data_IF_245156743665
#
_entry.id   IF_245156743665
#
_cell.length_a   1.000
_cell.length_b   1.000
_cell.length_c   1.000
_cell.angle_alpha   90.00
_cell.angle_beta   90.00
_cell.angle_gamma   90.00
#
_symmetry.space_group_name_H-M   'P 1'
#
loop_
_entity.id
_entity.type
_entity.pdbx_description
1 polymer ?
#
# COMPACT_ATOMS: atom_id res chain seq x y z
N UNK A 1 21.53 -4.04 -22.22
CA UNK A 1 21.48 -2.87 -21.43
C UNK A 1 20.05 -2.99 -20.15
N UNK A 2 19.47 -4.56 -19.98
CA UNK A 2 18.84 -4.51 -18.72
C UNK A 2 19.63 -4.70 -17.12
N UNK A 3 20.30 -5.42 -17.38
CA UNK A 3 21.27 -5.81 -15.98
C UNK A 3 21.70 -4.42 -15.32
N UNK A 4 21.96 -3.43 -16.19
CA UNK A 4 22.85 -2.72 -15.54
C UNK A 4 21.38 -1.00 -15.22
N UNK A 5 19.91 -1.27 -14.90
CA UNK A 5 19.03 -1.46 -14.32
C UNK A 5 18.81 -1.60 -13.26
N UNK A 6 18.71 -3.08 -13.14
CA UNK A 6 18.66 -4.04 -11.78
C UNK A 6 19.78 -3.38 -10.85
N UNK A 7 20.98 -3.02 -10.98
CA UNK A 7 21.82 -2.72 -10.01
C UNK A 7 21.71 -1.10 -9.02
N UNK A 8 21.14 -0.44 -10.42
CA UNK A 8 20.75 1.04 -9.64
C UNK A 8 19.65 0.92 -9.26
N UNK A 9 18.66 -0.18 -9.44
CA UNK A 9 17.48 -0.21 -8.93
C UNK A 9 17.40 -0.45 -6.86
N UNK A 10 18.45 -1.24 -7.08
CA UNK A 10 18.61 -2.14 -5.79
C UNK A 10 19.53 -1.45 -4.72
N UNK A 11 20.50 -0.35 -5.12
CA UNK A 11 20.99 0.28 -5.02
C UNK A 11 19.97 1.59 -3.79
N UNK A 12 19.28 1.94 -5.14
CA UNK A 12 18.41 2.71 -4.69
C UNK A 12 17.09 2.51 -3.88
N UNK A 13 16.81 1.49 -3.98
CA UNK A 13 15.85 0.58 -2.37
C UNK A 13 16.76 0.39 -1.46
N UNK A 14 17.87 -0.48 -1.37
CA UNK A 14 18.83 -0.47 0.16
C UNK A 14 18.53 0.86 0.61
N UNK A 15 19.56 1.80 -0.33
CA UNK A 15 19.66 2.99 0.84
C UNK A 15 18.01 3.52 1.22
N UNK A 16 16.75 3.83 0.32
CA UNK A 16 15.91 4.04 0.78
C UNK A 16 15.21 3.37 1.85
N UNK A 17 15.73 2.18 1.81
CA UNK A 17 15.40 1.02 3.30
C UNK A 17 16.20 1.71 4.51
N UNK A 18 17.59 1.71 4.83
CA UNK A 18 18.26 2.30 5.35
C UNK A 18 17.74 3.45 5.86
N UNK A 19 17.78 3.82 5.49
CA UNK A 19 17.41 5.71 5.72
C UNK A 19 16.14 5.78 6.98
N UNK A 20 15.44 5.03 6.30
CA UNK A 20 13.80 4.91 6.44
C UNK A 20 13.54 3.51 7.66
N UNK A 21 14.59 3.14 8.55
CA UNK A 21 14.69 1.92 9.19
C UNK A 21 13.18 0.94 8.55
N UNK A 22 13.84 0.68 7.51
CA UNK A 22 13.01 -0.67 6.71
C UNK A 22 13.81 -2.08 7.10
N UNK A 23 13.56 -2.65 7.75
CA UNK A 23 14.22 -3.91 7.95
C UNK A 23 14.34 -5.19 6.71
N UNK A 24 15.38 -5.36 5.90
CA UNK A 24 15.44 -6.41 4.63
C UNK A 24 16.15 -7.47 5.14
N UNK A 25 16.03 -8.51 5.24
CA UNK A 25 16.51 -9.40 5.87
C UNK A 25 17.62 -9.75 4.71
N UNK A 26 18.54 -10.02 5.26
CA UNK A 26 19.54 -10.20 4.45
C UNK A 26 20.10 -11.31 3.30
N UNK A 27 18.89 -12.44 3.05
CA UNK A 27 18.50 -13.31 2.16
C UNK A 27 17.42 -12.62 1.45
N UNK A 28 17.01 -11.91 1.60
CA UNK A 28 15.70 -11.12 0.89
C UNK A 28 16.44 -10.46 -0.63
N UNK A 29 16.06 -11.02 -1.86
CA UNK A 29 16.08 -10.29 -3.11
C UNK A 29 15.09 -9.51 -3.37
N UNK A 30 15.16 -8.39 -3.96
CA UNK A 30 14.41 -7.67 -4.71
C UNK A 30 14.28 -7.51 -6.36
N UNK A 31 14.04 -8.01 -7.22
CA UNK A 31 14.34 -8.59 -8.35
C UNK A 31 12.94 -8.39 -9.57
N UNK A 32 13.78 -8.13 -10.79
CA UNK A 32 12.64 -8.25 -11.79
C UNK A 32 13.17 -9.71 -12.71
N UNK A 33 12.97 -10.71 -12.19
CA UNK A 33 13.14 -11.81 -13.17
C UNK A 33 12.51 -12.50 -14.56
N UNK A 34 10.72 -12.06 -14.14
CA UNK A 34 9.91 -12.37 -15.28
C UNK A 34 9.51 -11.22 -15.89
N UNK A 35 9.54 -10.98 -16.97
CA UNK A 35 8.82 -9.73 -17.64
C UNK A 35 7.39 -9.50 -17.55
N UNK A 36 6.81 -10.87 -17.47
CA UNK A 36 5.16 -10.97 -17.66
C UNK A 36 4.38 -10.12 -16.05
N UNK A 37 5.37 -10.16 -15.10
CA UNK A 37 5.17 -10.35 -13.36
C UNK A 37 5.67 -8.98 -13.13
N UNK A 38 6.60 -8.82 -13.78
CA UNK A 38 7.47 -7.81 -12.94
C UNK A 38 8.35 -8.09 -12.02
N UNK A 39 8.87 -6.73 -11.26
CA UNK A 39 9.29 -6.81 -9.79
C UNK A 39 8.67 -7.85 -9.10
N UNK A 40 9.68 -9.33 -8.38
CA UNK A 40 9.10 -9.83 -7.56
C UNK A 40 10.15 -9.99 -5.94
N UNK A 41 9.35 -10.40 -5.11
CA UNK A 41 10.37 -10.97 -3.87
C UNK A 41 11.02 -12.08 -3.73
N UNK A 42 12.12 -12.74 -3.80
CA UNK A 42 12.48 -14.03 -3.88
C UNK A 42 13.72 -14.19 -2.50
N UNK A 43 13.98 -15.35 -1.88
CA UNK A 43 14.96 -15.53 -1.16
C UNK A 43 16.37 -16.30 -2.06
N UNK A 44 17.36 -15.94 -1.48
CA UNK A 44 18.78 -15.69 -2.25
C UNK A 44 19.03 -16.94 -1.44
N UNK A 45 19.19 -17.42 -0.93
CA UNK A 45 19.78 -18.69 0.36
C UNK A 45 18.05 -19.58 0.65
N UNK A 46 18.22 -20.62 1.34
CA UNK A 46 17.37 -21.34 1.74
C UNK A 46 16.86 -20.85 3.08
N UNK A 47 15.44 -20.65 3.27
CA UNK A 47 14.83 -20.10 4.50
C UNK A 47 13.90 -21.07 4.70
N UNK A 48 13.95 -20.93 6.11
CA UNK A 48 12.98 -21.84 7.13
C UNK A 48 11.84 -21.24 7.43
N UNK A 49 10.92 -22.26 7.63
CA UNK A 49 9.04 -21.04 7.96
C UNK A 49 10.03 -20.33 9.43
N UNK A 50 9.15 -19.31 9.47
CA UNK A 50 9.03 -18.32 10.48
C UNK A 50 9.61 -16.89 9.83
N UNK A 51 10.77 -17.60 8.80
CA UNK A 51 11.81 -16.20 8.72
C UNK A 51 11.03 -15.28 8.22
N UNK A 52 10.97 -14.15 8.99
CA UNK A 52 10.79 -12.71 8.86
C UNK A 52 11.61 -12.28 7.70
N UNK A 53 11.09 -11.68 6.32
CA UNK A 53 12.07 -11.11 5.01
C UNK A 53 12.00 -9.77 4.98
N UNK A 54 11.17 -9.14 5.47
CA UNK A 54 10.77 -7.74 5.48
C UNK A 54 10.58 -7.23 7.30
N UNK A 55 10.13 -5.80 7.25
CA UNK A 55 9.87 -4.92 8.36
C UNK A 55 9.52 -3.81 8.01
N UNK A 56 8.58 -3.13 7.70
CA UNK A 56 8.25 -1.82 6.99
C UNK A 56 7.41 -1.15 8.59
N UNK A 57 8.16 0.31 9.00
CA UNK A 57 8.00 1.35 9.90
C UNK A 57 6.22 2.11 9.83
N UNK A 58 5.36 2.14 9.85
CA UNK A 58 3.78 2.42 10.00
C UNK A 58 3.98 3.64 9.14
N UNK A 59 4.71 4.64 9.58
CA UNK A 59 5.04 6.35 9.51
C UNK A 59 5.64 6.06 8.07
N UNK A 60 6.03 5.42 7.42
CA UNK A 60 6.41 5.29 5.77
C UNK A 60 5.32 4.74 4.79
N UNK A 61 4.11 4.08 5.47
CA UNK A 61 3.15 3.96 4.72
C UNK A 61 2.74 5.04 3.67
N UNK A 62 2.55 4.65 2.46
CA UNK A 62 1.40 5.70 1.76
C UNK A 62 0.05 5.21 1.89
N UNK A 63 -0.29 6.38 3.08
CA UNK A 63 -1.89 6.25 3.72
C UNK A 63 -2.02 8.04 3.95
N UNK A 64 -3.50 8.15 3.91
CA UNK A 64 -3.60 9.54 4.20
C UNK A 64 -3.13 10.11 5.41
N UNK A 65 -2.94 9.26 6.55
CA UNK A 65 -2.65 9.25 8.30
C UNK A 65 -1.30 10.18 7.79
N UNK A 66 -0.17 9.32 7.36
CA UNK A 66 1.20 9.69 7.23
C UNK A 66 1.49 11.02 5.92
N UNK A 67 0.84 10.55 5.03
CA UNK A 67 0.63 12.01 4.23
C UNK A 67 0.73 13.22 4.83
N UNK A 68 -0.76 13.39 5.54
CA UNK A 68 -1.51 14.91 5.71
C UNK A 68 0.18 14.82 6.89
N UNK A 69 0.20 14.05 7.38
CA UNK A 69 1.96 14.43 8.33
C UNK A 69 3.16 15.03 7.71
N UNK A 70 3.98 13.70 6.96
CA UNK A 70 5.18 14.37 6.28
C UNK A 70 5.30 14.22 4.55
N UNK A 71 4.26 14.21 4.61
CA UNK A 71 3.53 14.32 2.58
C UNK A 71 3.99 16.12 1.84
N UNK A 72 3.13 16.54 1.15
CA UNK A 72 3.00 17.65 0.64
C UNK A 72 2.05 18.69 1.28
N UNK A 73 2.48 19.77 2.50
CA UNK A 73 2.11 20.34 3.04
C UNK A 73 0.86 21.50 1.96
N UNK A 74 -0.08 20.79 2.16
CA UNK A 74 -1.58 21.18 1.72
C UNK A 74 -2.46 20.89 2.58
N UNK A 75 -3.37 21.63 2.76
CA UNK A 75 -5.05 21.38 3.00
C UNK A 75 -5.51 20.35 1.86
N UNK A 76 -5.94 19.71 2.36
CA UNK A 76 -7.07 18.83 1.53
C UNK A 76 -8.45 18.68 1.83
N UNK A 77 -9.38 19.45 0.63
CA UNK A 77 -11.08 19.84 0.91
C UNK A 77 -11.20 18.42 0.11
N UNK A 78 -11.94 17.83 1.24
CA UNK A 78 -13.29 16.68 0.59
C UNK A 78 -14.36 17.60 -0.18
N UNK A 79 -14.64 17.30 -1.61
CA UNK A 79 -15.79 17.44 -1.78
C UNK A 79 -17.10 16.58 -1.39
N UNK A 80 -16.28 15.45 -0.67
CA UNK A 80 -17.96 14.82 -0.27
C UNK A 80 -18.23 14.90 1.01
N UNK A 81 -19.32 15.19 0.90
CA UNK A 81 -19.44 15.82 2.94
C UNK A 81 -19.60 13.85 3.73
N UNK A 82 -18.69 14.56 4.73
CA UNK A 82 -18.86 13.04 6.21
C UNK A 82 -20.10 12.81 6.29
N UNK A 83 -20.42 11.66 7.07
CA UNK A 83 -22.10 11.26 7.35
C UNK A 83 -22.43 12.19 8.32
N UNK A 84 -22.50 13.42 8.70
CA UNK A 84 -22.61 14.01 9.27
C UNK A 84 -23.58 15.84 9.08
N UNK A 85 -22.95 16.00 7.58
CA UNK A 85 -23.65 17.39 7.21
C UNK A 85 -24.78 16.53 6.26
N UNK A 86 -25.88 17.17 6.28
CA UNK A 86 -27.31 16.67 5.54
C UNK A 86 -27.25 16.82 3.72
N UNK A 87 -28.42 16.44 3.38
CA UNK A 87 -28.28 16.62 2.12
C UNK A 87 -28.84 18.27 1.11
N UNK A 88 -27.52 18.39 0.99
CA UNK A 88 -27.60 19.78 0.01
C UNK A 88 -28.00 19.56 -1.65
N UNK A 89 -29.53 19.89 -1.47
CA UNK A 89 -29.86 19.78 -3.43
C UNK A 89 -29.39 20.61 -4.04
N UNK A 90 -28.87 20.38 -4.67
CA UNK A 90 -28.01 21.32 -6.26
C UNK A 90 -27.61 20.46 -7.01
N UNK A 91 -28.23 20.27 -8.12
CA UNK A 91 -27.16 19.67 -9.38
C UNK A 91 -27.57 18.15 -9.78
N UNK A 92 -28.66 17.95 -10.41
CA UNK A 92 -28.77 16.85 -10.81
C UNK A 92 -28.33 16.54 -12.28
N UNK A 93 -26.96 15.85 -12.61
CA UNK A 93 -26.56 15.13 -13.41
C UNK A 93 -26.87 14.05 -13.48
N UNK A 94 -26.17 12.83 -14.02
CA UNK A 94 -25.88 11.18 -13.78
C UNK A 94 -24.47 11.70 -12.71
N UNK A 95 -24.30 11.97 -11.31
CA UNK A 95 -23.19 11.95 -10.66
C UNK A 95 -23.05 10.47 -10.66
N UNK A 96 -21.80 10.32 -11.32
CA UNK A 96 -20.68 9.13 -10.96
C UNK A 96 -20.63 8.63 -9.57
N UNK A 97 -21.03 7.57 -8.84
CA UNK A 97 -21.08 7.46 -7.40
C UNK A 97 -19.80 6.90 -7.21
N UNK A 98 -18.60 8.17 -6.62
CA UNK A 98 -17.39 7.93 -6.45
C UNK A 98 -17.05 7.18 -5.00
N UNK A 99 -18.16 7.68 -4.36
CA UNK A 99 -18.16 6.93 -2.61
C UNK A 99 -18.76 5.52 -2.63
N UNK A 100 -19.68 5.37 -3.38
CA UNK A 100 -19.71 4.01 -3.96
C UNK A 100 -19.82 3.17 -4.31
N UNK A 101 -19.00 3.58 -5.42
CA UNK A 101 -18.43 2.90 -6.68
C UNK A 101 -17.83 1.70 -6.90
N UNK A 102 -17.43 1.46 -7.91
CA UNK A 102 -16.28 0.32 -8.23
C UNK A 102 -15.01 0.37 -7.88
N UNK A 103 -14.47 1.24 -7.82
CA UNK A 103 -13.28 1.80 -6.97
C UNK A 103 -12.93 1.61 -5.61
N UNK A 104 -14.48 2.17 -5.15
CA UNK A 104 -14.30 1.66 -3.15
C UNK A 104 -14.76 0.53 -3.08
N UNK A 105 -15.83 -0.18 -3.53
CA UNK A 105 -15.41 -1.18 -3.90
C UNK A 105 -13.85 -2.51 -3.45
N UNK A 106 -13.24 -2.54 -4.87
CA UNK A 106 -12.31 -3.16 -4.83
C UNK A 106 -11.16 -2.58 -4.13
N UNK A 107 -11.13 -1.18 -3.72
CA UNK A 107 -10.33 -0.91 -2.48
C UNK A 107 -10.41 -1.57 -1.09
N UNK A 108 -11.96 -1.61 -0.98
CA UNK A 108 -12.49 -2.01 0.25
C UNK A 108 -12.74 -0.47 1.20
N UNK A 109 -12.63 0.97 0.63
CA UNK A 109 -12.60 2.30 1.31
C UNK A 109 -12.68 3.20 0.28
N UNK A 110 -13.36 3.99 0.76
CA UNK A 110 -14.12 5.75 0.01
C UNK A 110 -12.86 6.57 0.12
N UNK A 111 -11.52 6.37 0.73
CA UNK A 111 -10.42 7.01 1.04
C UNK A 111 -9.76 7.27 -0.21
N UNK A 112 -9.74 6.11 -0.78
CA UNK A 112 -9.10 6.23 -2.59
C UNK A 112 -8.83 7.38 -3.50
N UNK A 113 -9.56 8.28 -3.32
CA UNK A 113 -9.41 9.37 -4.35
C UNK A 113 -8.41 10.60 -3.37
N UNK A 114 -8.88 10.49 -2.34
CA UNK A 114 -7.51 11.40 -1.32
C UNK A 114 -6.55 10.88 -1.51
N UNK A 115 -6.33 9.64 -1.26
CA UNK A 115 -4.89 9.04 -1.23
C UNK A 115 -4.08 8.98 -2.71
N UNK A 116 -4.97 8.56 -3.29
CA UNK A 116 -4.58 8.66 -5.29
C UNK A 116 -4.12 10.27 -5.21
N UNK A 117 -4.70 11.38 -4.67
CA UNK A 117 -4.86 12.62 -4.84
C UNK A 117 -3.16 13.39 -4.64
N UNK A 118 -3.06 12.61 -2.86
CA UNK A 118 -2.03 13.06 -2.51
C UNK A 118 -0.94 12.45 -3.12
N UNK A 119 -0.82 11.12 -3.40
CA UNK A 119 0.10 10.22 -3.82
C UNK A 119 0.28 10.92 -5.80
N UNK A 120 -0.23 11.68 -6.44
CA UNK A 120 -0.18 12.31 -7.58
C UNK A 120 0.71 13.52 -7.16
N UNK A 121 0.51 14.25 -6.20
CA UNK A 121 1.09 15.57 -5.89
C UNK A 121 2.65 14.98 -5.07
N UNK A 122 3.13 13.58 -4.52
CA UNK A 122 3.91 13.76 -4.39
C UNK A 122 4.64 13.21 -5.32
N UNK A 123 4.35 12.44 -6.28
CA UNK A 123 5.14 12.37 -7.78
C UNK A 123 5.52 13.34 -8.26
N UNK A 124 5.20 14.82 -7.97
CA UNK A 124 5.64 16.34 -8.83
C UNK A 124 6.71 16.98 -7.84
N UNK A 125 6.93 16.17 -6.64
CA UNK A 125 7.49 16.94 -5.59
C UNK A 125 8.98 16.52 -5.57
N UNK A 126 9.87 17.43 -6.38
CA UNK A 126 11.40 17.24 -6.09
C UNK A 126 12.28 16.27 -4.80
N UNK A 127 11.19 16.66 -3.89
CA UNK A 127 12.15 16.11 -2.30
C UNK A 127 10.91 15.20 -1.75
N UNK A 128 10.47 14.30 -1.45
CA UNK A 128 9.59 13.48 -1.34
C UNK A 128 9.74 12.30 -0.30
N UNK A 129 9.36 12.49 1.02
CA UNK A 129 9.62 11.05 2.08
C UNK A 129 9.49 10.00 1.30
N UNK A 130 8.90 9.82 0.34
CA UNK A 130 8.37 8.65 -0.02
C UNK A 130 9.68 8.44 -1.50
N UNK A 131 10.30 9.86 -1.89
CA UNK A 131 11.23 9.14 -3.27
C UNK A 131 11.78 7.90 -3.56
N UNK A 132 12.47 7.70 -2.76
CA UNK A 132 13.40 5.92 -2.74
C UNK A 132 11.83 4.80 -3.31
N UNK A 133 10.94 4.70 -2.98
CA UNK A 133 9.57 3.78 -2.96
C UNK A 133 9.40 4.24 -4.27
N UNK A 134 8.65 5.98 -4.75
CA UNK A 134 8.30 6.20 -5.48
C UNK A 134 8.78 5.49 -7.01
N UNK A 135 10.15 5.48 -6.66
CA UNK A 135 11.06 5.16 -8.31
C UNK A 135 11.20 3.72 -8.02
N UNK A 136 10.44 3.09 -7.35
CA UNK A 136 10.09 1.58 -7.72
C UNK A 136 8.65 1.61 -8.67
N UNK A 137 7.58 2.18 -8.84
CA UNK A 137 6.86 2.27 -9.02
C UNK A 137 6.41 2.13 -10.73
N UNK A 138 5.64 1.14 -10.99
CA UNK A 138 5.84 1.48 -12.88
C UNK A 138 5.30 2.42 -13.29
N UNK A 139 5.91 2.67 -14.35
CA UNK A 139 5.84 4.28 -15.08
C UNK A 139 4.29 3.96 -15.69
N UNK A 140 3.69 5.16 -15.74
CA UNK A 140 2.55 4.95 -17.20
C UNK A 140 2.38 4.13 -18.01
N UNK A 141 3.72 4.30 -18.83
CA UNK A 141 3.49 3.71 -20.00
C UNK A 141 3.63 2.05 -19.52
N UNK A 142 4.20 1.38 -18.38
CA UNK A 142 4.26 -0.01 -18.23
C UNK A 142 2.99 -0.51 -17.25
N UNK A 143 2.50 0.69 -16.73
CA UNK A 143 0.72 0.09 -16.03
C UNK A 143 -0.04 -0.19 -17.57
N UNK A 144 0.09 0.86 -18.84
CA UNK A 144 -0.63 0.93 -19.78
C UNK A 144 -0.39 -0.13 -20.19
N UNK A 145 0.81 -0.77 -20.81
CA UNK A 145 1.34 -2.25 -21.14
C UNK A 145 0.80 -3.51 -20.15
N UNK A 146 0.72 -3.34 -18.89
CA UNK A 146 -0.20 -4.52 -18.08
C UNK A 146 -1.44 -4.66 -18.17
N UNK A 147 -2.35 -3.38 -18.76
CA UNK A 147 -3.55 -3.52 -18.82
C UNK A 147 -3.90 -4.06 -20.45
N UNK A 148 -2.98 -3.64 -21.32
CA UNK A 148 -3.12 -3.98 -22.54
C UNK A 148 -2.70 -5.92 -22.70
N UNK A 149 -1.99 -6.33 -21.94
CA UNK A 149 -2.00 -7.68 -21.65
C UNK A 149 -2.66 -8.43 -20.90
N UNK A 150 -3.40 -7.71 -19.85
CA UNK A 150 -4.62 -8.38 -19.23
C UNK A 150 -5.84 -8.06 -20.05
N UNK A 151 -5.95 -7.54 -21.11
CA UNK A 151 -7.32 -7.74 -22.05
C UNK A 151 -6.76 -8.84 -23.00
N UNK A 152 -5.31 -9.09 -23.48
CA UNK A 152 -5.41 -10.03 -24.26
C UNK A 152 -5.51 -11.27 -23.65
N UNK A 153 -4.93 -11.42 -22.78
CA UNK A 153 -5.15 -12.59 -21.47
C UNK A 153 -6.64 -13.23 -21.47
N UNK A 154 -7.45 -12.13 -21.32
CA UNK A 154 -9.02 -12.03 -21.12
C UNK A 154 -9.30 -12.44 -22.86
N UNK A 155 -8.81 -11.83 -23.48
CA UNK A 155 -9.06 -12.40 -24.76
C UNK A 155 -9.32 -13.78 -25.20
N UNK A 156 -7.78 -14.29 -25.28
CA UNK A 156 -7.45 -15.12 -25.41
C UNK A 156 -7.91 -16.07 -24.73
N UNK A 157 -7.53 -16.61 -23.25
CA UNK A 157 -7.37 -17.56 -22.78
C UNK A 157 -8.88 -17.47 -21.51
N UNK A 158 -9.36 -16.76 -21.41
CA UNK A 158 -10.75 -16.39 -20.87
C UNK A 158 -11.77 -15.70 -21.87
N UNK A 159 -12.24 -16.09 -22.85
CA UNK A 159 -12.98 -14.61 -24.07
C UNK A 159 -14.41 -14.56 -22.97
N UNK A 160 -14.75 -15.17 -22.01
CA UNK A 160 -16.05 -15.25 -21.65
C UNK A 160 -16.29 -14.21 -20.21
N UNK A 161 -14.91 -13.65 -19.95
CA UNK A 161 -14.88 -12.85 -19.03
C UNK A 161 -14.58 -11.65 -19.53
N UNK A 162 -14.21 -11.18 -20.74
CA UNK A 162 -13.58 -10.15 -21.30
C UNK A 162 -14.48 -9.01 -21.17
N UNK A 163 -16.32 -9.27 -22.01
CA UNK A 163 -17.43 -7.94 -21.63
C UNK A 163 -17.06 -7.73 -20.01
N UNK A 164 -16.96 -8.00 -18.98
CA UNK A 164 -17.02 -8.27 -17.43
C UNK A 164 -15.71 -7.18 -17.29
N UNK A 165 -14.34 -7.95 -17.82
CA UNK A 165 -13.41 -6.70 -17.59
C UNK A 165 -13.57 -5.41 -18.22
N UNK A 166 -13.98 -5.56 -19.70
CA UNK A 166 -13.88 -4.26 -20.23
C UNK A 166 -15.32 -3.25 -19.82
N UNK A 167 -16.28 -4.01 -19.15
CA UNK A 167 -17.32 -2.85 -18.69
C UNK A 167 -16.37 -2.38 -17.24
N UNK A 168 -15.95 -3.34 -16.35
CA UNK A 168 -15.36 -3.07 -15.34
C UNK A 168 -14.54 -1.88 -15.26
N UNK A 169 -13.45 -2.13 -16.33
CA UNK A 169 -12.36 -0.87 -16.49
C UNK A 169 -13.26 0.44 -17.05
N UNK A 170 -13.85 -0.06 -17.58
CA UNK A 170 -14.60 1.80 -18.12
C UNK A 170 -15.28 2.44 -17.04
N UNK A 171 -16.50 1.53 -16.16
CA UNK A 171 -16.34 1.99 -15.19
C UNK A 171 -15.38 2.68 -14.06
N UNK A 172 -14.37 2.06 -13.62
CA UNK A 172 -13.02 2.28 -12.81
C UNK A 172 -12.48 4.06 -13.56
N UNK A 173 -12.48 3.80 -14.85
CA UNK A 173 -12.44 5.17 -15.79
C UNK A 173 -13.53 6.14 -15.84
N UNK A 174 -14.73 5.95 -15.81
CA UNK A 174 -15.87 6.95 -15.65
C UNK A 174 -15.82 8.04 -14.29
N UNK A 175 -15.01 6.90 -12.99
CA UNK A 175 -15.23 6.68 -11.70
C UNK A 175 -14.11 8.05 -11.56
N UNK A 176 -12.93 7.69 -11.90
CA UNK A 176 -11.61 8.46 -12.11
C UNK A 176 -11.97 10.03 -12.01
N UNK A 177 -12.52 9.47 -13.92
CA UNK A 177 -12.70 11.05 -14.24
C UNK A 177 -13.41 11.96 -13.26
N UNK A 178 -15.04 11.45 -12.72
CA UNK A 178 -15.56 12.01 -12.21
C UNK A 178 -14.66 12.59 -10.64
N UNK A 179 -14.03 11.62 -10.00
CA UNK A 179 -13.52 12.12 -8.66
C UNK A 179 -12.56 13.19 -8.78
N UNK A 180 -11.45 13.21 -10.09
CA UNK A 180 -10.69 14.00 -10.65
C UNK A 180 -11.18 15.32 -10.86
N UNK A 181 -12.52 15.46 -11.39
CA UNK A 181 -13.38 16.66 -11.72
C UNK A 181 -13.97 17.54 -10.67
N UNK A 182 -14.37 16.35 -8.87
CA UNK A 182 -14.80 16.75 -8.20
C UNK A 182 -13.57 17.40 -7.18
N UNK A 183 -12.66 16.67 -7.12
CA UNK A 183 -11.50 17.20 -6.54
C UNK A 183 -10.38 18.74 -6.71
N UNK A 184 -9.97 18.66 -8.77
CA UNK A 184 -9.76 19.78 -9.06
C UNK A 184 -10.33 20.90 -8.77
N UNK A 185 -11.74 21.28 -8.17
CA UNK A 185 -12.20 22.54 -8.07
C UNK A 185 -11.94 23.55 -6.65
N UNK A 186 -11.43 22.28 -5.64
CA UNK A 186 -11.33 22.79 -4.47
C UNK A 186 -9.54 22.70 -3.99
N UNK A 187 -8.70 22.07 -4.89
CA UNK A 187 -7.31 20.91 -4.43
C UNK A 187 -6.35 21.48 -5.41
N UNK A 188 -5.07 21.97 -4.48
CA UNK A 188 -4.09 21.81 -5.58
C UNK A 188 -3.72 20.52 -6.79
N UNK A 189 -3.37 21.04 -8.03
CA UNK A 189 -4.21 20.07 -9.10
C UNK A 189 -2.80 19.66 -9.73
N UNK A 190 -2.94 18.25 -9.07
CA UNK A 190 -1.86 17.47 -10.23
C UNK A 190 -2.32 17.27 -11.96
N UNK A 191 -1.55 16.86 -12.43
CA UNK A 191 -2.14 16.63 -14.08
C UNK A 191 -3.23 15.15 -14.04
N UNK A 192 -4.20 15.22 -14.74
CA UNK A 192 -5.08 14.15 -14.95
C UNK A 192 -4.35 12.99 -15.13
N UNK A 193 -3.23 12.60 -15.86
CA UNK A 193 -2.85 11.44 -16.11
C UNK A 193 -1.73 10.85 -14.71
N UNK A 194 -1.26 11.64 -14.22
CA UNK A 194 -0.87 11.43 -12.82
C UNK A 194 -1.76 11.21 -11.40
N UNK A 195 -2.89 11.70 -11.69
CA UNK A 195 -3.86 11.09 -10.56
C UNK A 195 -4.58 9.90 -11.08
N UNK A 196 -4.62 9.94 -12.41
CA UNK A 196 -5.34 8.33 -13.14
C UNK A 196 -3.93 7.02 -12.94
N UNK A 197 -2.75 7.57 -13.34
CA UNK A 197 -1.53 7.21 -12.53
C UNK A 197 -1.70 6.19 -11.22
N UNK A 198 -1.77 7.46 -10.28
CA UNK A 198 -2.19 7.25 -9.16
C UNK A 198 -2.84 5.77 -8.21
N UNK A 199 -4.24 6.54 -9.15
CA UNK A 199 -5.36 4.98 -8.95
C UNK A 199 -5.30 4.15 -9.59
N UNK A 200 -4.70 3.93 -10.63
CA UNK A 200 -4.11 2.50 -10.97
C UNK A 200 -3.12 2.16 -9.74
N UNK A 201 -2.34 2.76 -9.28
CA UNK A 201 -1.12 2.06 -8.13
C UNK A 201 -1.81 1.65 -7.16
N UNK A 202 -2.93 2.89 -6.23
CA UNK A 202 -3.20 2.79 -5.16
C UNK A 202 -4.58 0.84 -4.98
N UNK A 203 -5.20 1.34 -6.44
CA UNK A 203 -5.96 0.29 -7.19
C UNK A 203 -4.89 -1.40 -6.29
N UNK A 204 -4.10 -1.26 -7.73
CA UNK A 204 -3.43 -2.53 -7.86
C UNK A 204 -2.40 -2.95 -6.25
N UNK A 205 -2.02 -1.88 -5.76
CA UNK A 205 -0.99 -1.99 -4.94
C UNK A 205 -1.61 -1.78 -2.94
N UNK A 206 -2.74 -0.84 -2.82
CA UNK A 206 -3.40 -0.96 -1.57
C UNK A 206 -3.82 -1.91 -0.72
N UNK A 207 -4.14 -1.96 0.22
CA UNK A 207 -4.55 -2.53 1.73
C UNK A 207 -5.03 -1.73 2.35
N UNK A 208 -6.36 -2.64 3.26
CA UNK A 208 -6.85 -2.08 4.78
C UNK A 208 -5.56 -2.16 5.68
N UNK A 209 -5.19 -1.29 6.28
CA UNK A 209 -4.43 -1.30 7.66
C UNK A 209 -5.23 -0.91 8.97
N UNK A 210 -4.22 -1.22 9.95
CA UNK A 210 -4.98 -0.20 11.45
C UNK A 210 -4.16 1.15 10.57
N UNK A 211 -4.60 2.40 11.36
CA UNK A 211 -4.21 3.64 11.35
C UNK A 211 -3.01 3.65 11.24
N UNK A 212 -2.43 4.08 10.55
CA UNK A 212 -0.40 3.97 10.68
C UNK A 212 0.05 5.38 11.28
N UNK A 213 -0.95 6.62 11.11
CA UNK A 213 -0.59 7.49 11.79
C UNK A 213 -1.46 8.02 12.77
N UNK A 214 -1.81 7.53 14.27
CA UNK A 214 -2.70 7.67 14.96
C UNK A 214 -3.01 9.31 15.46
N UNK A 215 -3.95 9.26 15.23
CA UNK A 215 -4.48 11.22 16.04
C UNK A 215 -4.30 10.86 17.75
N UNK A 216 -3.36 11.41 18.19
CA UNK A 216 -3.53 11.84 19.91
C UNK A 216 -4.30 12.55 20.31
N UNK A 217 -5.61 12.06 20.36
CA UNK A 217 -6.42 13.23 20.97
C UNK A 217 -5.84 13.72 22.79
N UNK A 218 -5.00 14.50 22.68
CA UNK A 218 -4.14 15.09 24.36
C UNK A 218 -4.03 15.82 24.53
N UNK A 219 -4.19 17.19 23.12
CA UNK A 219 -3.64 18.21 23.92
C UNK A 219 -3.93 19.09 23.12
N UNK A 220 -5.76 19.08 23.30
CA UNK A 220 -6.32 20.35 23.34
C UNK A 220 -6.19 21.12 24.34
N UNK A 221 -5.22 22.22 24.87
CA UNK A 221 -5.96 23.62 25.86
C UNK A 221 -7.12 23.69 26.73
N UNK A 222 -6.79 23.52 27.68
CA UNK A 222 -7.81 24.08 28.86
C UNK A 222 -9.07 24.47 28.82
N UNK A 223 -9.81 23.34 29.39
CA UNK A 223 -11.13 23.51 30.17
C UNK A 223 -11.50 23.03 31.11
N UNK A 224 -10.83 23.27 32.36
CA UNK A 224 -11.49 22.59 33.40
C UNK A 224 -13.00 22.08 33.17
N UNK A 225 -13.29 20.76 34.01
CA UNK A 225 -13.71 20.08 34.92
C UNK A 225 -13.58 18.96 35.29
N UNK A 226 -13.90 18.64 36.44
CA UNK A 226 -13.22 17.14 37.19
C UNK A 226 -13.77 16.51 36.90
N UNK A 227 -13.53 15.20 36.94
CA UNK A 227 -14.40 13.99 36.59
C UNK A 227 -14.08 12.51 36.75
N UNK A 228 -13.54 11.90 37.72
CA UNK A 228 -13.31 10.37 37.91
C UNK A 228 -12.46 9.85 36.42
N UNK A 229 -11.46 9.50 36.73
CA UNK A 229 -10.53 8.73 36.05
C UNK A 229 -10.96 7.12 35.97
N UNK A 230 -11.43 6.67 35.44
CA UNK A 230 -11.74 4.79 34.97
C UNK A 230 -10.41 5.13 34.22
N UNK A 231 -9.66 4.05 34.99
CA UNK A 231 -8.90 3.16 34.26
C UNK A 231 -9.29 2.08 32.91
N UNK A 232 -9.56 3.35 31.87
CA UNK A 232 -9.30 1.74 31.16
C UNK A 232 -8.30 1.82 30.50
N UNK A 233 -7.80 0.49 30.75
CA UNK A 233 -6.63 0.01 29.69
C UNK A 233 -6.62 0.65 27.76
N UNK A 234 -5.40 1.09 27.80
CA UNK A 234 -4.96 1.41 26.67
C UNK A 234 -5.05 0.45 25.64
N UNK A 235 -6.39 -0.04 24.80
CA UNK A 235 -6.38 -0.60 23.87
C UNK A 235 -6.55 0.05 22.91
N UNK A 236 -4.94 -0.04 22.23
CA UNK A 236 -4.67 1.22 21.27
C UNK A 236 -5.63 0.67 20.00
N UNK A 237 -5.81 -0.44 19.57
CA UNK A 237 -6.12 -1.00 18.73
C UNK A 237 -7.71 -1.61 18.49
N UNK A 238 -8.90 -0.59 19.28
CA UNK A 238 -9.82 -0.82 18.96
C UNK A 238 -10.04 -1.14 17.56
N UNK A 239 -10.83 -1.70 17.12
CA UNK A 239 -11.19 -2.25 15.53
C UNK A 239 -12.05 -1.01 14.71
N UNK A 240 -11.91 0.14 15.42
CA UNK A 240 -12.62 0.89 14.74
C UNK A 240 -11.81 2.13 14.07
N UNK A 241 -10.54 1.89 13.54
CA UNK A 241 -9.97 2.83 12.62
C UNK A 241 -9.27 2.67 11.72
N UNK A 242 -9.35 1.29 10.88
CA UNK A 242 -8.73 0.96 9.22
C UNK A 242 -8.61 1.96 8.66
N UNK A 243 -7.85 2.53 8.45
CA UNK A 243 -7.41 3.49 6.84
C UNK A 243 -6.45 2.53 5.50
N UNK A 244 -7.09 2.92 4.54
CA UNK A 244 -6.10 2.37 3.40
C UNK A 244 -5.16 3.29 2.81
N UNK A 245 -4.13 2.17 2.59
CA UNK A 245 -2.99 2.60 2.06
C UNK A 245 -2.03 1.64 1.45
N UNK A 246 -0.84 1.96 0.56
CA UNK A 246 0.31 1.12 0.32
C UNK A 246 1.40 0.84 1.13
N UNK A 247 1.76 -0.20 1.32
CA UNK A 247 3.41 -0.37 2.29
C UNK A 247 4.59 -0.58 0.99
N UNK A 248 5.03 0.40 1.25
CA UNK A 248 6.30 -0.17 0.61
C UNK A 248 6.96 -1.31 0.51
N UNK A 249 7.30 -1.66 -0.08
CA UNK A 249 8.30 -3.10 -0.19
C UNK A 249 7.60 -4.45 -0.10
N UNK A 250 6.74 -4.48 0.28
CA UNK A 250 5.98 -5.32 0.39
C UNK A 250 4.56 -5.52 -0.67
N UNK A 251 4.19 -4.01 -1.23
CA UNK A 251 3.49 -4.21 -2.45
C UNK A 251 4.40 -4.84 -3.61
N UNK A 252 5.66 -5.29 -3.47
CA UNK A 252 6.31 -5.99 -4.21
C UNK A 252 5.87 -7.48 -4.48
N UNK A 253 5.25 -7.80 -3.49
CA UNK A 253 5.05 -9.45 -3.52
C UNK A 253 4.34 -9.90 -4.25
N UNK A 254 4.17 -10.70 -4.76
CA UNK A 254 3.22 -11.28 -6.10
C UNK A 254 2.23 -11.61 -5.23
N UNK A 255 1.36 -12.05 -6.10
CA UNK A 255 -0.07 -12.73 -5.54
C UNK A 255 0.19 -13.96 -6.10
N UNK A 256 -0.76 -14.99 -5.70
CA UNK A 256 -0.62 -16.46 -5.84
C UNK A 256 -1.05 -16.51 -7.50
N UNK A 257 -0.72 -17.57 -8.38
CA UNK A 257 -1.48 -17.94 -9.78
C UNK A 257 -1.79 -19.46 -9.80
N UNK A 258 -2.29 -19.41 -10.64
CA UNK A 258 -2.98 -20.98 -10.62
C UNK A 258 -2.07 -21.87 -11.64
N UNK A 259 -1.07 -21.36 -11.47
CA UNK A 259 0.07 -21.81 -12.87
C UNK A 259 1.27 -22.20 -12.08
N UNK A 260 1.19 -22.15 -9.96
CA UNK A 260 2.44 -22.75 -9.39
C UNK A 260 2.86 -21.76 -8.09
N UNK A 261 2.64 -20.36 -8.55
CA UNK A 261 2.65 -19.66 -7.36
C UNK A 261 1.36 -19.69 -6.48
N UNK A 262 1.86 -20.60 -5.56
CA UNK A 262 1.21 -20.76 -4.19
C UNK A 262 1.68 -19.79 -2.90
N UNK A 263 0.79 -19.49 -2.17
CA UNK A 263 0.89 -18.15 -0.82
C UNK A 263 1.92 -19.17 0.04
N UNK A 264 3.26 -18.43 0.47
CA UNK A 264 4.19 -18.89 0.77
C UNK A 264 4.46 -18.40 1.82
N UNK A 265 3.77 -16.61 2.45
CA UNK A 265 4.11 -15.95 3.43
C UNK A 265 3.18 -15.30 4.13
N UNK A 266 2.94 -14.31 5.11
CA UNK A 266 1.81 -13.91 6.18
C UNK A 266 2.32 -12.72 6.00
N UNK A 267 1.96 -11.75 6.30
CA UNK A 267 1.51 -10.27 7.23
C UNK A 267 1.10 -10.60 8.44
N UNK A 268 2.17 -10.05 9.23
CA UNK A 268 2.54 -9.75 10.68
C UNK A 268 2.79 -8.29 11.36
N UNK A 269 1.95 -8.32 12.13
CA UNK A 269 1.97 -6.45 13.07
C UNK A 269 2.79 -6.57 14.33
N UNK A 270 4.17 -6.02 14.41
CA UNK A 270 5.10 -6.07 15.41
C UNK A 270 4.78 -4.54 15.92
N UNK A 271 4.32 -4.39 18.25
CA UNK A 271 4.16 -3.40 18.40
C UNK A 271 5.19 -2.82 19.32
N UNK A 272 5.33 -4.45 19.21
CA UNK A 272 6.65 -4.06 20.58
C UNK A 272 8.21 -4.43 20.13
N UNK A 273 9.38 -4.43 20.41
CA UNK A 273 11.13 -4.20 20.42
C UNK A 273 11.08 -5.91 20.04
N UNK A 274 10.04 -6.70 21.53
CA UNK A 274 10.05 -8.39 21.26
C UNK A 274 9.96 -9.36 20.37
N UNK A 275 8.44 -8.04 19.52
CA UNK A 275 7.83 -8.51 18.06
C UNK A 275 8.24 -8.29 17.17
N UNK A 276 9.67 -7.40 17.00
CA UNK A 276 10.51 -7.35 15.74
C UNK A 276 11.41 -8.66 15.60
N UNK A 277 11.31 -8.67 13.72
CA UNK A 277 12.33 -9.67 13.35
C UNK A 277 13.57 -9.58 14.16
N UNK A 278 13.84 -10.94 14.56
CA UNK A 278 15.83 -10.56 14.98
C UNK A 278 17.26 -9.99 14.22
N UNK A 279 16.74 -10.41 12.90
CA UNK A 279 17.74 -9.62 12.09
C UNK A 279 17.56 -8.27 12.32
N UNK A 280 16.67 -7.60 12.41
CA UNK A 280 15.82 -6.22 12.16
C UNK A 280 16.68 -5.72 13.97
N UNK A 281 16.59 -6.04 15.27
CA UNK A 281 16.79 -5.89 16.41
C UNK A 281 19.01 -5.98 16.36
N UNK A 282 19.04 -7.46 15.97
CA UNK A 282 20.35 -7.71 15.86
C UNK A 282 21.77 -6.54 14.61
N UNK A 283 20.86 -6.02 13.72
CA UNK A 283 21.04 -4.90 12.88
C UNK A 283 21.25 -3.67 13.98
N UNK A 284 19.86 -3.38 14.58
CA UNK A 284 19.93 -2.17 15.16
C UNK A 284 21.35 -2.27 16.41
N UNK A 285 21.26 -3.41 17.05
CA UNK A 285 22.27 -3.29 18.10
C UNK A 285 23.85 -3.48 17.67
N UNK A 286 24.01 -4.12 16.57
CA UNK A 286 25.28 -3.50 15.96
C UNK A 286 25.68 -2.71 15.51
N UNK A 287 24.54 -1.85 15.24
CA UNK A 287 24.78 -0.58 14.22
C UNK A 287 25.16 0.66 15.86
N UNK A 288 24.32 0.43 16.68
CA UNK A 288 24.56 1.31 18.14
C UNK A 288 26.05 0.73 18.34
N UNK A 289 26.46 -0.48 18.47
CA UNK A 289 28.12 -0.49 18.54
C UNK A 289 28.94 -0.24 17.89
N UNK A 290 29.02 -0.02 16.55
CA UNK A 290 29.94 0.24 15.31
C UNK A 290 30.35 2.03 15.58
N UNK A 291 29.25 2.86 15.73
CA UNK A 291 29.65 4.41 15.91
C UNK A 291 30.29 5.15 16.46
N UNK A 292 30.85 4.23 17.61
CA UNK A 292 30.77 4.84 18.85
C UNK A 292 30.99 6.06 19.52
N UNK A 293 29.33 6.58 18.94
CA UNK A 293 28.25 7.31 19.65
C UNK A 293 28.16 6.77 21.08
N UNK A 294 28.56 6.87 21.97
CA UNK A 294 28.26 6.09 23.67
C UNK A 294 26.42 6.52 23.35
N UNK A 295 25.50 5.92 23.24
CA UNK A 295 24.00 5.92 23.36
C UNK A 295 23.42 4.53 22.36
N UNK A 296 22.16 4.16 22.82
CA UNK A 296 21.60 3.37 22.15
C UNK A 296 20.52 4.23 21.11
N UNK A 297 21.11 5.14 20.12
CA UNK A 297 20.57 5.97 19.53
C UNK A 297 19.68 5.10 18.25
N UNK A 298 19.98 4.09 17.50
CA UNK A 298 19.06 3.14 16.86
C UNK A 298 18.24 2.74 17.20
N UNK A 299 18.40 1.96 18.52
CA UNK A 299 17.78 1.15 19.31
C UNK A 299 16.68 2.17 19.94
N UNK A 300 17.00 2.64 20.57
CA UNK A 300 15.60 3.98 21.66
C UNK A 300 15.28 4.95 20.31
N UNK A 301 15.27 5.28 19.03
CA UNK A 301 14.19 5.47 18.27
C UNK A 301 13.45 4.63 17.84
N UNK A 302 13.89 3.16 17.71
CA UNK A 302 13.00 1.97 17.27
C UNK A 302 12.05 2.29 18.34
N UNK A 303 12.37 1.84 19.47
CA UNK A 303 11.47 2.42 20.80
C UNK A 303 10.77 3.25 20.77
N UNK A 304 11.13 4.17 20.34
CA UNK A 304 10.32 5.83 20.21
C UNK A 304 9.20 5.63 18.87
N UNK A 305 9.77 4.87 17.82
CA UNK A 305 8.63 4.32 16.99
C UNK A 305 7.60 3.67 17.51
N UNK A 306 7.94 2.73 18.13
CA UNK A 306 7.20 1.79 18.28
C UNK A 306 5.93 2.31 19.89
N UNK A 307 6.24 3.11 19.98
CA UNK A 307 5.53 3.95 21.31
C UNK A 307 4.49 4.37 20.50
N UNK A 308 4.12 4.61 19.43
CA UNK A 308 3.07 5.40 18.61
C UNK A 308 2.79 5.10 17.08
N UNK A 309 3.44 4.16 16.36
CA UNK A 309 3.40 3.37 15.46
C UNK A 309 3.86 1.68 15.75
N UNK A 310 3.46 1.10 14.56
CA UNK A 310 3.58 -0.46 14.40
C UNK A 310 4.74 -0.87 12.95
N UNK A 311 4.86 -1.62 13.28
CA UNK A 311 5.35 -2.52 11.94
C UNK A 311 4.60 -3.67 11.34
N UNK A 312 4.86 -3.44 9.98
CA UNK A 312 4.56 -4.69 9.60
C UNK A 312 5.58 -5.53 8.99
N UNK A 313 5.46 -6.83 8.95
CA UNK A 313 6.45 -7.84 8.80
C UNK A 313 6.52 -8.59 7.65
N UNK A 314 6.72 -9.23 6.84
CA UNK A 314 6.44 -10.04 5.91
C UNK A 314 7.69 -11.60 6.28
N UNK A 315 6.28 -12.55 6.65
CA UNK A 315 6.72 -13.65 7.49
C UNK A 315 6.43 -15.50 6.70
N UNK A 316 7.58 -16.07 6.28
CA UNK A 316 7.40 -17.42 5.64
C UNK A 316 6.62 -18.11 6.38
N UNK A 317 5.49 -18.88 5.61
CA UNK A 317 4.82 -19.92 6.55
C UNK A 317 5.33 -21.26 5.76
N UNK A 318 6.27 -21.23 5.14
CA UNK A 318 6.73 -22.82 4.79
C UNK A 318 8.39 -21.89 3.95
N UNK A 319 9.37 -22.91 4.91
CA UNK A 319 10.84 -22.97 4.26
C UNK A 319 10.73 -22.89 2.49
N UNK A 320 11.45 -22.32 2.37
CA UNK A 320 11.77 -21.70 0.60
C UNK A 320 13.21 -22.39 0.26
N UNK A 321 13.37 -22.96 -0.53
CA UNK A 321 14.72 -23.05 -1.37
C UNK A 321 15.37 -21.69 -1.73
N UNK A 322 16.41 -21.74 -2.16
CA UNK A 322 17.15 -20.62 -2.59
C UNK A 322 16.68 -20.47 -4.03
N UNK A 323 16.62 -19.10 -4.28
CA UNK A 323 16.02 -18.56 -5.69
C UNK A 323 14.51 -18.71 -5.90
N UNK A 324 13.41 -19.20 -4.67
CA UNK A 324 11.77 -19.08 -4.86
C UNK A 324 11.60 -18.00 -4.33
N UNK A 325 10.23 -17.86 -5.03
CA UNK A 325 9.43 -16.43 -4.99
C UNK A 325 8.74 -16.06 -3.61
N UNK A 326 8.41 -15.27 -3.25
CA UNK A 326 7.81 -14.87 -1.66
C UNK A 326 6.09 -14.23 -2.24
N UNK A 327 5.53 -15.10 -2.36
CA UNK A 327 3.78 -14.83 -3.01
C UNK A 327 3.54 -15.18 -1.38
N UNK A 328 2.43 -13.74 -1.39
CA UNK A 328 1.30 -13.18 -0.54
C UNK A 328 -0.16 -13.29 -0.85
N UNK A 329 -0.64 -13.99 0.11
CA UNK A 329 -2.00 -14.26 -0.24
C UNK A 329 -2.89 -12.98 -0.12
N UNK A 330 -3.57 -12.01 -1.36
CA UNK A 330 -3.86 -10.86 -1.00
C UNK A 330 -5.52 -10.62 -1.08
N UNK A 331 -5.98 -10.11 0.00
CA UNK A 331 -7.57 -10.16 -0.15
C UNK A 331 -8.02 -8.78 -1.36
N UNK A 332 -9.09 -9.77 -2.08
CA UNK A 332 -9.29 -9.48 -3.65
C UNK A 332 -10.96 -9.08 -2.89
N UNK A 333 -11.80 -8.27 -2.71
CA UNK A 333 -13.12 -8.28 -2.87
C UNK A 333 -13.75 -8.81 -3.90
N UNK A 334 -14.33 -9.52 -4.13
CA UNK A 334 -15.20 -10.35 -4.98
C UNK A 334 -16.58 -9.95 -5.76
N UNK A 335 -16.39 -9.26 -6.90
CA UNK A 335 -17.46 -8.89 -8.36
C UNK A 335 -18.37 -10.09 -8.30
N UNK A 336 -19.78 -9.73 -7.45
CA UNK A 336 -20.71 -10.78 -8.47
C UNK A 336 -21.34 -10.19 -9.36
N UNK A 337 -21.16 -11.22 -10.73
CA UNK A 337 -21.62 -10.40 -12.18
C UNK A 337 -23.44 -11.11 -11.99
N UNK A 338 -23.60 -12.24 -11.56
CA UNK A 338 -24.77 -13.22 -11.29
C UNK A 338 -24.90 -13.37 -12.69
N UNK A 339 -23.97 -13.78 -13.39
CA UNK A 339 -24.17 -14.84 -15.09
C UNK A 339 -22.88 -15.48 -14.43
N UNK A 340 -21.63 -14.96 -14.40
CA UNK A 340 -20.39 -16.03 -14.27
C UNK A 340 -20.13 -16.72 -12.95
N UNK A 341 -19.66 -17.99 -13.35
CA UNK A 341 -19.55 -18.69 -11.79
C UNK A 341 -18.46 -18.08 -10.97
N UNK A 342 -18.89 -18.63 -9.70
CA UNK A 342 -18.18 -18.17 -8.50
C UNK A 342 -16.40 -17.51 -8.59
N UNK A 343 -15.73 -18.35 -9.41
CA UNK A 343 -14.65 -18.60 -10.10
C UNK A 343 -14.40 -17.70 -10.46
N UNK A 344 -14.76 -17.40 -11.82
CA UNK A 344 -14.65 -16.77 -12.32
C UNK A 344 -14.95 -15.32 -12.37
N UNK A 345 -16.01 -15.43 -11.17
CA UNK A 345 -15.98 -13.42 -10.56
C UNK A 345 -14.70 -13.57 -10.07
N UNK A 346 -14.30 -14.59 -9.03
CA UNK A 346 -13.04 -14.15 -8.59
C UNK A 346 -11.97 -13.35 -9.13
N UNK A 347 -11.71 -14.31 -10.40
CA UNK A 347 -10.89 -14.14 -11.79
C UNK A 347 -10.77 -12.62 -12.58
N UNK A 348 -12.33 -12.28 -12.33
CA UNK A 348 -12.43 -10.94 -12.97
C UNK A 348 -12.26 -9.56 -12.23
N UNK A 349 -12.38 -9.94 -10.69
CA UNK A 349 -12.19 -8.90 -9.60
C UNK A 349 -10.81 -9.26 -9.60
N UNK A 350 -10.23 -10.02 -9.57
CA UNK A 350 -8.24 -9.75 -10.08
C UNK A 350 -7.80 -9.21 -11.02
N UNK A 351 -8.27 -9.27 -12.34
CA UNK A 351 -7.74 -8.72 -13.16
C UNK A 351 -8.33 -7.14 -12.88
N UNK A 352 -9.65 -6.51 -12.91
CA UNK A 352 -9.69 -5.46 -12.85
C UNK A 352 -8.81 -4.60 -10.83
N UNK A 353 -8.51 -5.52 -10.04
CA UNK A 353 -7.76 -4.79 -9.15
C UNK A 353 -6.34 -4.68 -9.43
N UNK A 354 -5.70 -6.03 -10.34
CA UNK A 354 -4.08 -6.24 -10.01
C UNK A 354 -4.04 -6.00 -11.44
N UNK A 355 -4.80 -6.13 -12.10
CA UNK A 355 -4.58 -6.37 -14.00
C UNK A 355 -3.38 -7.39 -14.37
N UNK A 356 -3.92 -8.88 -13.42
CA UNK A 356 -3.43 -10.22 -13.27
C UNK A 356 -4.55 -11.15 -12.61
#
# INVERSE_FOLDING_TARGET
MRARRSSKFSEYLSTYAILEHVGIHPTTLIEKRDAAVGVGVYVRDACDAGTALLAVPSKRFCTNSVLSRVGLKTSFCSPWPGDSEGLSTASAGPVCDVQGGILTFLTGSAQWPELAWRLALEQHRSVSPLWGWLQSLPSMEELADRRDTAERQCRVHHTMLLPYYLKGRQRIREETVAAYSQLRARNILPCFDRFAWAVDVVLSRGLLLPMAWPVISGASTSSRTDGERDEVENDFLSHSSLEFGVVPFLDLVNAPDDVGREANADIEIATSLEALPSFLRDDLASGATARGRCGDGELAEVKRILETHYYICLTLRKPLRASEEVILDWQVPVLTTGVLTAADDTVVSRFLKYMF
#
